data_IF_138702855652
#
_entry.id   IF_138702855652
#
_cell.length_a   1.000
_cell.length_b   1.000
_cell.length_c   1.000
_cell.angle_alpha   90.00
_cell.angle_beta   90.00
_cell.angle_gamma   90.00
#
_symmetry.space_group_name_H-M   'P 1'
#
loop_
_entity.id
_entity.type
_entity.pdbx_description
1 polymer ?
#
# COMPACT_ATOMS: atom_id res chain seq x y z
N UNK A 1 20.37 -32.42 -7.58
CA UNK A 1 18.83 -33.08 -7.53
C UNK A 1 18.09 -32.28 -8.89
N UNK A 2 18.33 -33.33 -10.04
CA UNK A 2 17.40 -32.32 -10.94
C UNK A 2 15.80 -32.74 -11.01
N UNK A 3 15.44 -32.12 -10.70
CA UNK A 3 13.60 -31.86 -10.54
C UNK A 3 12.83 -31.56 -11.68
N UNK A 4 12.23 -32.56 -12.21
CA UNK A 4 11.49 -32.55 -13.36
C UNK A 4 10.89 -31.42 -12.49
N UNK A 5 10.43 -30.31 -14.34
CA UNK A 5 9.29 -29.32 -14.72
C UNK A 5 8.62 -29.23 -13.56
N UNK A 6 7.40 -30.46 -13.48
CA UNK A 6 5.95 -30.67 -13.29
C UNK A 6 5.88 -30.92 -11.50
N UNK A 7 7.51 -31.36 -10.92
CA UNK A 7 7.73 -32.20 -9.85
C UNK A 7 8.00 -30.60 -8.72
N UNK A 8 8.99 -29.87 -9.71
CA UNK A 8 9.41 -28.52 -9.21
C UNK A 8 8.59 -27.23 -9.27
N UNK A 9 7.10 -27.15 -9.94
CA UNK A 9 6.09 -26.51 -9.74
C UNK A 9 5.76 -26.58 -8.67
N UNK A 10 5.19 -27.50 -7.92
CA UNK A 10 4.46 -28.62 -7.29
C UNK A 10 4.80 -28.04 -6.29
N UNK A 11 6.53 -28.58 -5.57
CA UNK A 11 7.18 -28.20 -4.75
C UNK A 11 7.41 -26.72 -4.77
N UNK A 12 7.28 -25.55 -5.40
CA UNK A 12 7.21 -24.38 -5.00
C UNK A 12 6.06 -23.75 -4.56
N UNK A 13 4.64 -24.42 -5.01
CA UNK A 13 3.89 -24.19 -4.56
C UNK A 13 3.48 -24.68 -2.92
N UNK A 14 4.05 -25.77 -2.58
CA UNK A 14 3.67 -26.34 -1.77
C UNK A 14 4.91 -25.79 -0.19
N UNK A 15 5.50 -25.35 -1.09
CA UNK A 15 6.44 -24.53 0.01
C UNK A 15 6.41 -23.84 0.67
N UNK A 16 5.82 -22.54 -0.30
CA UNK A 16 5.05 -21.41 0.04
C UNK A 16 3.93 -21.51 1.08
N UNK A 17 2.72 -22.49 0.07
CA UNK A 17 1.49 -22.42 1.26
C UNK A 17 1.76 -23.34 2.74
N UNK A 18 2.95 -24.44 2.62
CA UNK A 18 3.34 -24.89 4.07
C UNK A 18 3.68 -23.73 4.84
N UNK A 19 4.31 -22.78 4.43
CA UNK A 19 5.47 -21.86 5.69
C UNK A 19 3.58 -21.07 6.35
N UNK A 20 2.52 -20.53 4.97
CA UNK A 20 1.30 -19.50 5.46
C UNK A 20 0.97 -20.48 6.39
N UNK A 21 0.26 -21.66 6.29
CA UNK A 21 -0.66 -22.82 6.81
C UNK A 21 0.42 -22.74 8.40
N UNK A 22 1.81 -23.07 8.19
CA UNK A 22 2.07 -23.08 9.55
C UNK A 22 2.37 -21.84 10.70
N UNK A 23 2.34 -21.03 9.70
CA UNK A 23 2.16 -19.57 10.23
C UNK A 23 0.65 -19.17 11.27
N UNK A 24 -0.29 -19.54 9.95
CA UNK A 24 -1.89 -18.89 10.38
C UNK A 24 -1.67 -20.33 11.73
N UNK A 25 -1.44 -21.70 11.60
CA UNK A 25 -1.56 -22.56 12.72
C UNK A 25 -1.22 -21.46 13.79
N UNK A 26 0.43 -21.35 14.00
CA UNK A 26 0.77 -20.70 15.14
C UNK A 26 -0.08 -19.57 15.83
N UNK A 27 -0.33 -19.07 14.73
CA UNK A 27 -1.15 -17.55 15.27
C UNK A 27 -2.63 -17.93 15.98
N UNK A 28 -2.94 -19.10 15.30
CA UNK A 28 -4.21 -19.81 15.82
C UNK A 28 -3.83 -19.97 16.84
N UNK A 29 -2.64 -20.34 17.78
CA UNK A 29 -2.87 -21.32 18.62
C UNK A 29 -1.87 -20.36 19.86
N UNK A 30 -1.59 -19.12 19.22
CA UNK A 30 -1.09 -18.23 20.16
C UNK A 30 -2.35 -17.22 20.71
N UNK A 31 -3.34 -17.16 20.09
CA UNK A 31 -4.80 -16.30 19.88
C UNK A 31 -6.02 -17.42 20.86
N UNK A 32 -5.42 -18.34 21.24
CA UNK A 32 -6.86 -19.44 21.54
C UNK A 32 -5.82 -19.47 23.08
N UNK A 33 -4.45 -19.89 23.14
CA UNK A 33 -4.07 -19.09 24.62
C UNK A 33 -3.85 -17.92 25.03
N UNK A 34 -3.66 -16.95 24.57
CA UNK A 34 -4.18 -15.47 25.50
C UNK A 34 -5.69 -15.57 25.70
N UNK A 35 -6.86 -15.84 24.47
CA UNK A 35 -7.97 -15.75 25.20
C UNK A 35 -8.26 -16.97 26.25
N UNK A 36 -7.73 -18.44 26.24
CA UNK A 36 -8.42 -19.11 27.33
C UNK A 36 -7.83 -18.72 28.67
N UNK A 37 -6.58 -17.95 28.86
CA UNK A 37 -6.51 -16.97 30.12
C UNK A 37 -7.55 -16.40 30.51
N UNK A 38 -8.62 -16.10 29.53
CA UNK A 38 -9.29 -14.55 29.88
C UNK A 38 -10.41 -15.89 30.69
N UNK A 39 -10.69 -17.20 29.76
CA UNK A 39 -11.80 -18.29 30.17
C UNK A 39 -11.46 -19.04 30.92
N UNK A 40 -12.18 -19.59 31.84
CA UNK A 40 -12.11 -20.45 32.68
C UNK A 40 -12.28 -21.84 32.50
N UNK A 41 -13.18 -21.98 31.41
CA UNK A 41 -13.19 -23.49 31.05
C UNK A 41 -12.75 -24.48 29.68
N UNK A 42 -11.72 -24.08 29.95
CA UNK A 42 -11.36 -24.76 28.77
C UNK A 42 -9.84 -26.02 29.33
N UNK A 43 -10.57 -26.47 29.72
CA UNK A 43 -9.11 -27.24 30.48
C UNK A 43 -8.30 -28.23 29.66
N UNK A 44 -8.90 -28.65 28.24
CA UNK A 44 -7.95 -29.39 27.25
C UNK A 44 -6.87 -28.66 26.81
N UNK A 45 -6.56 -26.86 26.88
CA UNK A 45 -6.03 -26.47 25.94
C UNK A 45 -4.71 -26.27 27.56
N UNK A 46 -5.02 -26.59 28.75
CA UNK A 46 -4.38 -26.29 29.54
C UNK A 46 -3.55 -27.80 30.00
N UNK A 47 -3.53 -28.58 29.43
CA UNK A 47 -2.54 -29.75 29.55
C UNK A 47 -1.41 -30.17 28.57
N UNK A 48 -2.03 -29.59 27.06
CA UNK A 48 -0.98 -29.88 26.41
C UNK A 48 -0.39 -28.68 25.73
N UNK A 49 -0.41 -27.60 26.87
CA UNK A 49 0.63 -26.23 26.71
C UNK A 49 0.99 -25.87 28.31
N UNK A 50 1.30 -26.75 29.29
CA UNK A 50 1.38 -26.02 30.79
C UNK A 50 2.14 -25.50 30.74
N UNK A 51 3.29 -25.56 30.17
CA UNK A 51 4.61 -24.45 30.23
C UNK A 51 4.30 -23.07 29.80
N UNK A 52 3.19 -23.12 28.90
CA UNK A 52 3.06 -21.75 28.32
C UNK A 52 1.64 -21.03 29.28
N UNK A 53 1.05 -22.19 29.41
CA UNK A 53 0.26 -21.25 31.04
C UNK A 53 0.36 -20.74 31.62
N UNK A 54 2.23 -21.22 32.25
CA UNK A 54 3.02 -20.45 32.76
C UNK A 54 3.27 -18.85 33.17
N UNK A 55 3.23 -18.72 31.14
CA UNK A 55 4.02 -17.70 30.84
C UNK A 55 2.86 -16.30 31.03
N UNK A 56 3.16 -15.36 30.81
CA UNK A 56 2.67 -13.85 31.00
C UNK A 56 2.39 -13.51 29.61
N UNK A 57 1.17 -12.73 29.07
CA UNK A 57 1.28 -12.77 27.60
C UNK A 57 2.19 -12.44 26.98
N UNK A 58 2.65 -11.36 27.48
CA UNK A 58 4.63 -10.82 26.35
C UNK A 58 5.28 -11.94 26.31
N UNK A 59 5.54 -13.02 27.41
CA UNK A 59 6.39 -14.12 27.33
C UNK A 59 5.77 -14.55 25.80
N UNK A 60 4.46 -15.36 25.99
CA UNK A 60 3.56 -16.00 25.15
C UNK A 60 3.87 -15.22 23.48
N UNK A 61 3.68 -13.99 23.63
CA UNK A 61 4.06 -13.33 22.38
C UNK A 61 5.27 -13.36 21.72
N UNK A 62 6.54 -13.11 22.89
CA UNK A 62 8.03 -13.58 22.10
C UNK A 62 7.90 -14.76 21.94
N UNK A 63 7.54 -15.77 22.56
CA UNK A 63 7.59 -17.35 22.13
C UNK A 63 7.41 -17.61 21.20
N UNK A 64 6.14 -17.54 20.35
CA UNK A 64 5.23 -17.32 19.58
C UNK A 64 5.95 -16.40 18.10
N UNK A 65 6.66 -15.22 18.73
CA UNK A 65 7.00 -14.51 17.72
C UNK A 65 8.66 -15.23 17.50
N UNK A 66 9.29 -15.92 18.11
CA UNK A 66 10.89 -16.81 18.37
C UNK A 66 10.39 -18.04 17.48
N UNK A 67 9.05 -18.81 17.15
CA UNK A 67 9.30 -19.99 16.64
C UNK A 67 8.44 -18.67 14.95
N UNK A 68 7.96 -18.37 14.87
CA UNK A 68 7.60 -17.68 13.60
C UNK A 68 8.32 -17.15 13.21
N UNK A 69 9.60 -16.44 13.58
CA UNK A 69 10.72 -15.77 12.97
C UNK A 69 12.04 -16.58 13.14
N UNK A 70 12.28 -17.28 13.71
CA UNK A 70 13.28 -17.83 13.72
C UNK A 70 13.42 -19.78 13.06
N UNK A 71 12.21 -20.01 14.32
CA UNK A 71 12.39 -21.67 13.73
C UNK A 71 11.71 -21.84 12.60
N UNK A 72 10.77 -21.25 11.92
CA UNK A 72 10.13 -21.55 10.87
C UNK A 72 10.88 -21.56 10.02
N UNK A 73 11.25 -20.32 9.57
CA UNK A 73 12.07 -20.19 8.40
C UNK A 73 13.41 -19.63 8.34
N UNK A 74 14.28 -19.40 9.67
CA UNK A 74 15.63 -19.63 9.44
C UNK A 74 16.35 -20.47 10.45
N UNK A 75 15.45 -21.67 11.23
CA UNK A 75 16.68 -22.43 11.61
C UNK A 75 17.08 -23.32 10.69
N UNK A 76 18.22 -23.82 10.50
CA UNK A 76 19.19 -24.88 9.61
C UNK A 76 18.23 -26.51 9.52
N UNK A 77 18.01 -26.60 10.45
CA UNK A 77 17.41 -27.71 10.86
C UNK A 77 15.99 -27.78 10.60
N UNK A 78 15.30 -26.77 10.34
CA UNK A 78 13.75 -26.48 9.68
C UNK A 78 13.63 -26.85 7.97
N UNK A 79 12.85 -27.94 7.56
CA UNK A 79 12.68 -28.57 6.15
C UNK A 79 12.43 -27.18 5.58
N UNK A 80 11.28 -26.53 5.45
CA UNK A 80 11.31 -25.21 4.88
C UNK A 80 12.72 -24.48 4.49
N UNK A 81 13.56 -24.36 5.72
CA UNK A 81 15.10 -23.33 5.24
C UNK A 81 15.77 -24.17 4.09
N UNK A 82 15.66 -25.84 4.49
CA UNK A 82 16.70 -26.66 2.96
C UNK A 82 15.86 -26.24 1.91
N UNK A 83 15.13 -25.14 1.53
CA UNK A 83 14.60 -24.98 0.18
C UNK A 83 14.75 -23.40 -0.20
N UNK A 84 15.63 -23.00 0.87
CA UNK A 84 15.41 -21.25 0.64
C UNK A 84 16.40 -20.83 -0.63
N UNK A 85 17.26 -21.62 -0.55
CA UNK A 85 18.57 -21.27 -1.81
C UNK A 85 17.27 -21.39 -3.04
N UNK A 86 16.99 -22.45 -3.32
CA UNK A 86 16.29 -23.09 -4.26
C UNK A 86 15.16 -22.01 -4.61
N UNK A 87 14.25 -21.64 -3.42
CA UNK A 87 13.40 -20.35 -3.85
C UNK A 87 13.54 -19.66 -4.42
N UNK A 88 15.02 -18.85 -3.68
CA UNK A 88 15.59 -17.34 -4.00
C UNK A 88 16.13 -17.27 -5.44
N UNK A 89 16.77 -18.59 -6.05
CA UNK A 89 17.22 -19.20 -7.27
C UNK A 89 15.94 -19.09 -8.55
N UNK A 90 15.01 -19.64 -8.07
CA UNK A 90 14.13 -19.71 -8.98
C UNK A 90 13.26 -18.46 -9.37
N UNK A 91 12.95 -17.62 -8.30
CA UNK A 91 12.75 -16.16 -8.14
C UNK A 91 12.80 -15.56 -9.19
N UNK A 92 14.06 -15.87 -10.43
CA UNK A 92 14.84 -15.46 -11.63
C UNK A 92 14.54 -16.70 -12.76
N UNK A 93 13.94 -17.74 -12.56
CA UNK A 93 13.95 -18.73 -13.31
C UNK A 93 13.87 -18.24 -14.90
N UNK A 94 14.24 -18.75 -15.87
CA UNK A 94 14.41 -18.41 -17.07
C UNK A 94 12.33 -19.07 -17.80
N UNK A 95 11.91 -20.24 -17.39
CA UNK A 95 10.55 -20.58 -17.09
C UNK A 95 9.73 -19.82 -16.51
N UNK A 96 8.45 -19.05 -16.85
CA UNK A 96 7.70 -17.82 -16.32
C UNK A 96 6.93 -18.63 -15.18
N UNK A 97 6.32 -19.49 -15.25
CA UNK A 97 5.36 -20.19 -14.21
C UNK A 97 6.22 -20.48 -13.33
N UNK A 98 7.97 -21.01 -13.42
CA UNK A 98 8.59 -21.27 -12.08
C UNK A 98 8.64 -20.14 -11.66
N UNK A 99 9.11 -19.41 -12.22
CA UNK A 99 9.29 -17.62 -11.89
C UNK A 99 8.34 -17.26 -11.29
N UNK A 100 6.71 -17.20 -11.62
CA UNK A 100 5.74 -16.93 -10.98
C UNK A 100 5.27 -17.76 -9.71
N UNK A 101 5.60 -19.14 -9.57
CA UNK A 101 5.20 -19.93 -8.20
C UNK A 101 6.33 -19.38 -7.38
N UNK A 102 7.95 -19.45 -7.79
CA UNK A 102 8.87 -18.59 -6.42
C UNK A 102 8.72 -17.86 -6.15
N UNK A 103 8.06 -16.85 -7.32
CA UNK A 103 7.90 -15.49 -6.58
C UNK A 103 6.68 -15.07 -5.65
N UNK A 104 5.50 -16.05 -6.24
CA UNK A 104 4.32 -16.11 -5.05
C UNK A 104 4.63 -16.80 -3.77
N UNK A 105 5.41 -17.62 -3.71
CA UNK A 105 5.85 -18.96 -2.66
C UNK A 105 6.74 -18.17 -1.86
N UNK A 106 7.66 -17.13 -2.08
CA UNK A 106 8.54 -15.85 -1.66
C UNK A 106 7.65 -14.69 -0.81
N UNK A 107 6.77 -14.54 -1.43
CA UNK A 107 5.54 -13.66 -0.69
C UNK A 107 4.99 -14.60 0.30
N UNK A 108 4.47 -15.34 0.26
CA UNK A 108 4.27 -16.12 1.56
C UNK A 108 5.11 -16.20 2.41
N UNK A 109 6.40 -17.05 2.34
CA UNK A 109 7.40 -16.48 3.71
C UNK A 109 7.64 -15.18 3.91
N UNK A 110 7.85 -14.37 2.83
CA UNK A 110 7.67 -12.86 3.31
C UNK A 110 6.91 -12.17 4.48
N UNK A 111 5.57 -12.49 3.74
CA UNK A 111 4.31 -12.83 5.03
C UNK A 111 4.51 -13.08 6.31
N UNK A 112 5.91 -14.52 6.82
CA UNK A 112 5.38 -15.22 7.75
C UNK A 112 6.83 -14.52 8.70
N UNK A 113 7.83 -13.91 8.16
CA UNK A 113 8.66 -13.28 8.44
C UNK A 113 9.03 -12.09 8.28
N UNK A 114 9.09 -10.95 9.51
CA UNK A 114 9.89 -9.81 9.01
C UNK A 114 10.92 -9.67 8.76
N UNK A 115 12.15 -10.76 9.05
CA UNK A 115 13.31 -10.76 9.10
C UNK A 115 13.71 -11.39 7.57
N UNK A 116 13.03 -12.29 6.96
CA UNK A 116 12.61 -12.46 5.41
C UNK A 116 12.48 -11.95 4.78
N UNK A 117 11.47 -10.87 4.79
CA UNK A 117 10.76 -9.59 4.14
C UNK A 117 12.09 -8.54 3.80
N UNK A 118 12.62 -8.30 5.27
CA UNK A 118 13.98 -7.08 5.22
C UNK A 118 14.86 -7.75 4.28
N UNK A 119 15.08 -9.29 4.06
CA UNK A 119 16.36 -9.74 3.15
C UNK A 119 15.88 -9.77 1.95
N UNK A 120 14.81 -9.87 1.43
CA UNK A 120 14.63 -9.97 0.41
C UNK A 120 13.36 -8.97 -0.77
N UNK A 121 12.98 -8.17 0.32
CA UNK A 121 12.35 -7.41 0.09
C UNK A 121 12.24 -6.10 -1.24
N UNK A 122 13.85 -5.96 -1.04
CA UNK A 122 14.89 -4.68 -2.10
C UNK A 122 15.29 -5.63 -3.29
N UNK A 123 16.08 -6.42 -3.14
CA UNK A 123 16.68 -7.28 -3.74
C UNK A 123 16.21 -8.67 -4.55
N UNK A 124 14.79 -8.97 -4.23
CA UNK A 124 14.26 -9.83 -5.09
C UNK A 124 12.69 -9.43 -5.35
N UNK A 125 12.25 -9.11 -4.43
CA UNK A 125 10.60 -8.82 -4.43
C UNK A 125 10.24 -7.79 -5.39
N UNK A 126 11.05 -6.33 -5.22
CA UNK A 126 10.84 -4.86 -5.88
C UNK A 126 11.72 -5.28 -7.15
N UNK A 127 12.47 -5.78 -7.12
CA UNK A 127 13.55 -6.68 -8.65
C UNK A 127 12.24 -6.74 -9.45
N UNK A 128 11.69 -7.86 -9.36
CA UNK A 128 10.75 -9.03 -9.84
C UNK A 128 9.10 -8.02 -10.28
N UNK A 129 8.60 -7.29 -9.42
CA UNK A 129 7.78 -6.42 -9.45
C UNK A 129 7.64 -5.44 -10.17
N UNK A 130 9.17 -4.69 -10.57
CA UNK A 130 9.39 -3.71 -11.65
C UNK A 130 9.84 -4.23 -13.07
N UNK A 131 10.57 -5.56 -12.95
CA UNK A 131 10.99 -5.75 -14.33
C UNK A 131 9.46 -6.25 -15.15
N UNK A 132 9.70 -5.21 -16.17
CA UNK A 132 8.41 -5.07 -17.19
C UNK A 132 8.48 -6.83 -18.16
N UNK A 133 9.94 -7.29 -17.95
CA UNK A 133 9.85 -8.98 -18.73
C UNK A 133 9.34 -9.87 -18.21
N UNK A 134 9.03 -9.53 -16.60
CA UNK A 134 8.10 -10.51 -15.91
C UNK A 134 6.87 -10.67 -16.28
N UNK A 135 5.87 -10.01 -16.99
CA UNK A 135 5.08 -9.56 -17.75
C UNK A 135 4.31 -8.92 -16.76
N UNK A 136 2.11 -9.14 -17.10
CA UNK A 136 1.44 -8.01 -16.27
C UNK A 136 0.92 -9.30 -15.34
N UNK A 137 1.38 -10.74 -15.55
CA UNK A 137 0.34 -11.90 -14.93
C UNK A 137 1.39 -11.80 -13.65
N UNK A 138 3.15 -11.72 -13.66
CA UNK A 138 3.72 -12.23 -12.15
C UNK A 138 3.48 -10.84 -11.51
N UNK A 139 3.61 -9.58 -11.95
CA UNK A 139 3.76 -8.14 -11.40
C UNK A 139 2.13 -7.92 -10.63
N UNK A 140 1.49 -8.16 -11.32
CA UNK A 140 -0.18 -8.31 -10.78
C UNK A 140 -0.11 -9.15 -9.33
N UNK A 141 0.39 -10.45 -9.87
CA UNK A 141 0.58 -11.42 -8.24
C UNK A 141 1.11 -10.31 -7.42
N UNK A 142 2.26 -10.14 -7.50
CA UNK A 142 3.45 -9.46 -6.56
C UNK A 142 2.08 -7.94 -6.17
N UNK A 143 1.51 -7.35 -6.93
CA UNK A 143 1.38 -6.10 -6.48
C UNK A 143 0.09 -6.47 -5.39
N UNK A 144 -0.41 -7.62 -5.55
CA UNK A 144 -1.80 -7.64 -4.59
C UNK A 144 -0.68 -8.23 -3.64
N UNK A 145 0.29 -8.81 -2.79
CA UNK A 145 1.32 -9.06 -1.99
C UNK A 145 1.59 -8.20 -1.27
N UNK A 146 2.01 -6.87 -2.19
CA UNK A 146 2.16 -4.69 -1.75
C UNK A 146 1.39 -4.86 -0.46
N UNK A 147 0.20 -4.83 -0.77
CA UNK A 147 -1.02 -4.69 0.21
C UNK A 147 -0.77 -4.70 1.68
N UNK A 148 -0.64 -6.76 1.69
CA UNK A 148 -0.57 -7.74 2.49
C UNK A 148 0.70 -7.25 3.54
N UNK A 149 1.68 -6.74 2.62
CA UNK A 149 3.10 -6.45 3.14
C UNK A 149 2.99 -4.83 4.08
N UNK A 150 1.98 -3.90 3.04
CA UNK A 150 1.67 -2.76 3.46
C UNK A 150 1.17 -2.47 4.76
N UNK A 151 0.14 -3.73 5.01
CA UNK A 151 -0.57 -4.24 6.81
C UNK A 151 0.56 -4.49 7.77
N UNK A 152 1.44 -5.37 7.65
CA UNK A 152 2.42 -6.17 8.52
C UNK A 152 3.48 -5.36 8.46
N UNK A 153 4.09 -5.10 7.55
CA UNK A 153 5.06 -3.93 7.65
C UNK A 153 5.45 -2.96 7.28
N UNK A 154 3.67 -2.18 7.29
CA UNK A 154 4.06 -0.59 7.43
C UNK A 154 5.22 0.13 7.29
N UNK A 155 6.39 0.36 8.57
CA UNK A 155 7.31 1.04 8.93
C UNK A 155 8.67 0.69 7.76
N UNK A 156 8.34 -0.18 6.94
CA UNK A 156 9.43 -0.67 6.07
C UNK A 156 9.52 -0.47 4.76
N UNK A 157 7.88 0.11 4.82
CA UNK A 157 7.00 0.48 2.55
C UNK A 157 7.31 1.99 2.45
N UNK A 158 7.85 2.66 1.57
CA UNK A 158 7.91 3.78 0.91
C UNK A 158 6.44 3.72 -0.02
N UNK A 159 5.33 4.46 0.96
CA UNK A 159 4.15 4.75 0.18
C UNK A 159 4.29 5.35 -1.03
N UNK A 160 5.38 5.97 -1.30
CA UNK A 160 5.36 6.93 -2.60
C UNK A 160 5.62 5.63 -3.70
N UNK A 161 6.42 4.65 -3.63
CA UNK A 161 6.51 3.07 -4.45
C UNK A 161 5.10 2.76 -4.76
N UNK A 162 4.11 2.65 -3.90
CA UNK A 162 2.47 2.13 -4.16
C UNK A 162 1.89 3.02 -5.19
N UNK A 163 2.21 4.27 -4.70
CA UNK A 163 1.47 5.32 -5.99
C UNK A 163 1.87 5.55 -7.57
N UNK A 164 3.58 5.51 -7.53
CA UNK A 164 4.33 5.25 -9.02
C UNK A 164 3.52 4.44 -9.55
N UNK A 165 2.96 3.04 -8.87
CA UNK A 165 2.54 1.86 -9.91
C UNK A 165 0.98 2.25 -10.34
N UNK A 166 0.68 3.28 -10.27
CA UNK A 166 -0.73 3.72 -11.33
C UNK A 166 -0.18 4.06 -12.52
N UNK A 167 1.38 4.85 -12.76
CA UNK A 167 1.61 5.28 -13.83
C UNK A 167 2.17 3.89 -14.95
N UNK A 168 2.13 2.68 -14.16
CA UNK A 168 2.23 1.39 -15.08
C UNK A 168 1.09 0.65 -15.51
N UNK A 169 0.72 0.96 -16.81
CA UNK A 169 -0.85 0.53 -17.45
C UNK A 169 -1.53 -1.14 -16.80
N UNK A 170 -0.60 -1.85 -16.97
CA UNK A 170 -0.67 -3.38 -16.18
C UNK A 170 -1.09 -3.24 -14.81
N UNK A 171 -0.50 -2.82 -14.32
CA UNK A 171 -0.31 -2.75 -12.78
C UNK A 171 -1.54 -1.27 -12.38
N UNK A 172 -1.93 -0.23 -12.56
CA UNK A 172 -2.80 0.59 -12.06
C UNK A 172 -4.12 -0.35 -10.86
N UNK A 173 -4.68 -1.08 -12.13
CA UNK A 173 -6.07 -1.33 -11.73
C UNK A 173 -6.01 -1.88 -10.35
N UNK A 174 -4.82 -2.81 -10.60
CA UNK A 174 -4.61 -3.71 -8.65
C UNK A 174 -4.28 -2.43 -7.98
N UNK A 175 -3.21 -1.63 -8.27
CA UNK A 175 -2.47 -0.54 -7.58
C UNK A 175 -3.86 0.30 -6.66
N UNK A 176 -4.88 0.81 -7.54
CA UNK A 176 -5.69 1.90 -7.15
C UNK A 176 -6.70 0.86 -5.88
N UNK A 177 -7.00 -0.18 -6.11
CA UNK A 177 -7.96 -0.84 -5.42
C UNK A 177 -7.08 -1.43 -4.05
N UNK A 178 -5.65 -1.19 -4.15
CA UNK A 178 -4.62 -1.52 -2.47
C UNK A 178 -5.01 0.03 -1.87
N UNK A 179 -4.57 0.96 -2.70
CA UNK A 179 -4.70 2.55 -2.30
C UNK A 179 -5.83 2.52 -1.97
N UNK A 180 -7.21 2.45 -2.33
CA UNK A 180 -8.36 2.22 -1.57
C UNK A 180 -8.67 1.95 -0.36
N UNK A 181 -7.92 0.64 -0.38
CA UNK A 181 -7.87 -0.40 0.99
C UNK A 181 -7.20 0.12 1.77
N UNK A 182 -6.07 0.44 1.59
CA UNK A 182 -5.25 1.37 2.70
C UNK A 182 -5.66 2.54 3.17
N UNK A 183 -5.86 3.69 2.45
CA UNK A 183 -6.58 4.94 2.69
C UNK A 183 -7.89 4.59 3.81
N UNK A 184 -8.63 3.55 3.43
CA UNK A 184 -9.99 3.55 4.53
C UNK A 184 -9.54 3.04 5.72
N UNK A 185 -8.57 2.06 5.91
CA UNK A 185 -7.80 1.35 6.75
C UNK A 185 -6.64 2.57 7.54
N UNK A 186 -6.96 3.96 6.76
CA UNK A 186 -5.58 4.94 7.36
C UNK A 186 -4.37 4.33 7.53
N UNK A 187 -4.26 3.59 6.93
CA UNK A 187 -2.47 3.40 6.94
C UNK A 187 -1.55 3.84 6.26
N UNK A 188 -2.29 4.21 5.07
CA UNK A 188 -1.42 5.25 4.22
C UNK A 188 -1.83 7.16 4.15
N UNK A 189 -1.23 7.76 3.23
CA UNK A 189 -1.51 9.05 3.46
C UNK A 189 -1.54 8.70 2.01
N UNK A 190 -2.16 10.08 1.30
CA UNK A 190 -1.99 11.04 -0.20
C UNK A 190 -0.94 11.90 -0.02
N UNK A 191 -0.51 12.61 0.64
CA UNK A 191 0.51 13.53 0.78
C UNK A 191 2.14 13.32 0.19
N UNK A 192 2.02 13.94 -0.82
CA UNK A 192 2.93 14.29 -1.74
C UNK A 192 2.59 13.36 -2.92
N UNK A 193 1.72 12.66 -3.36
CA UNK A 193 0.90 12.00 -4.01
C UNK A 193 -0.39 12.27 -4.64
N UNK A 194 -0.70 13.46 -4.09
CA UNK A 194 -2.32 14.20 -4.67
C UNK A 194 -2.46 14.35 -6.17
N UNK A 195 -1.33 15.14 -6.45
CA UNK A 195 -1.16 14.87 -8.07
C UNK A 195 -1.15 14.06 -9.01
N UNK A 196 -0.62 13.12 -8.78
CA UNK A 196 -0.40 11.52 -9.39
C UNK A 196 -2.06 10.90 -9.36
N UNK A 197 -2.30 10.74 -8.19
CA UNK A 197 -3.97 10.08 -7.63
C UNK A 197 -4.86 11.25 -8.52
N UNK A 198 -4.78 12.47 -8.52
CA UNK A 198 -5.66 13.34 -9.18
C UNK A 198 -5.57 13.28 -10.77
N UNK A 199 -4.45 13.19 -11.32
CA UNK A 199 -4.19 12.51 -12.60
C UNK A 199 -5.03 11.55 -13.20
N UNK A 200 -5.37 10.36 -12.20
CA UNK A 200 -6.06 9.43 -12.84
C UNK A 200 -7.41 9.42 -12.98
N UNK A 201 -8.24 10.71 -12.88
CA UNK A 201 -9.40 11.01 -12.32
C UNK A 201 -9.94 10.50 -14.02
N UNK A 202 -9.61 10.84 -14.84
CA UNK A 202 -10.14 10.87 -16.18
C UNK A 202 -9.92 9.38 -17.08
N UNK A 203 -8.72 8.12 -15.96
CA UNK A 203 -8.95 7.23 -16.59
C UNK A 203 -9.98 6.44 -16.83
N UNK A 204 -10.55 5.75 -18.12
CA UNK A 204 -11.54 5.02 -18.18
C UNK A 204 -11.72 3.57 -17.24
N UNK A 205 -10.52 3.28 -17.04
CA UNK A 205 -10.35 1.81 -16.38
C UNK A 205 -10.69 1.82 -14.53
N UNK A 206 -10.01 3.31 -14.08
CA UNK A 206 -9.80 3.40 -12.64
C UNK A 206 -10.48 4.95 -12.00
N UNK A 207 -10.72 5.80 -12.87
CA UNK A 207 -11.51 7.13 -12.57
C UNK A 207 -12.74 7.02 -11.90
N UNK A 208 -13.83 6.07 -12.14
CA UNK A 208 -14.90 5.82 -11.10
C UNK A 208 -13.67 5.45 -9.55
N UNK A 209 -13.38 4.74 -9.42
CA UNK A 209 -12.18 4.66 -8.14
C UNK A 209 -11.84 6.01 -7.70
N UNK A 210 -10.89 6.53 -8.78
CA UNK A 210 -9.99 7.59 -8.11
C UNK A 210 -11.26 8.59 -8.05
N UNK A 211 -12.21 8.82 -8.25
CA UNK A 211 -13.86 9.69 -7.61
C UNK A 211 -13.97 9.68 -6.60
N UNK A 212 -14.30 8.17 -6.28
CA UNK A 212 -14.79 7.77 -5.09
C UNK A 212 -13.36 8.14 -3.77
N UNK A 213 -12.46 7.63 -3.49
CA UNK A 213 -11.08 8.20 -2.75
C UNK A 213 -11.03 9.67 -2.45
N UNK A 214 -11.47 10.13 -3.86
CA UNK A 214 -11.17 11.83 -3.27
C UNK A 214 -12.32 12.51 -2.52
N UNK A 215 -13.58 11.68 -2.81
CA UNK A 215 -14.84 11.75 -2.24
C UNK A 215 -14.96 11.52 -0.85
N UNK A 216 -14.30 10.33 -0.62
CA UNK A 216 -13.91 9.87 0.66
C UNK A 216 -13.19 10.64 1.58
N UNK A 217 -11.91 11.23 0.99
CA UNK A 217 -10.97 12.17 1.60
C UNK A 217 -11.10 13.21 2.04
N UNK A 218 -12.45 13.92 0.70
CA UNK A 218 -12.51 15.50 1.11
C UNK A 218 -13.61 15.91 2.36
N UNK A 219 -13.99 14.85 3.00
CA UNK A 219 -14.01 14.53 4.61
C UNK A 219 -12.94 15.08 5.60
N UNK A 220 -11.87 15.01 5.35
CA UNK A 220 -10.91 15.54 6.10
C UNK A 220 -10.08 16.76 5.06
N UNK A 221 -10.95 18.14 6.07
CA UNK A 221 -10.78 19.60 5.46
C UNK A 221 -8.66 19.41 4.69
N UNK A 222 -8.18 19.00 5.90
CA UNK A 222 -6.67 19.33 5.68
C UNK A 222 -5.95 18.49 4.40
N UNK A 223 -6.34 17.65 4.34
CA UNK A 223 -6.06 16.28 3.42
C UNK A 223 -6.30 16.75 2.05
N UNK A 224 -7.59 17.01 1.54
CA UNK A 224 -8.04 17.26 0.57
C UNK A 224 -7.52 18.89 -0.25
N UNK A 225 -7.10 19.80 0.91
CA UNK A 225 -6.88 21.31 0.67
C UNK A 225 -4.78 21.21 0.19
N UNK A 226 -4.64 19.72 0.67
CA UNK A 226 -3.29 19.23 0.29
C UNK A 226 -2.98 18.95 -0.99
N UNK A 227 -4.23 17.63 -1.25
CA UNK A 227 -4.30 17.19 -2.52
C UNK A 227 -4.68 18.24 -3.55
N UNK A 228 -5.49 19.15 -3.62
CA UNK A 228 -5.69 20.46 -4.24
C UNK A 228 -4.93 21.23 -4.43
N UNK A 229 -3.98 21.57 -3.56
CA UNK A 229 -2.49 22.39 -3.80
C UNK A 229 -1.92 21.76 -4.74
N UNK A 230 -1.37 20.31 -4.24
CA UNK A 230 -0.12 19.91 -5.57
C UNK A 230 -0.78 19.63 -6.78
N UNK A 231 -2.21 19.41 -6.80
CA UNK A 231 -2.44 19.23 -8.45
C UNK A 231 -2.38 20.67 -8.90
N UNK A 232 -2.73 21.68 -8.25
CA UNK A 232 -2.76 23.25 -8.96
C UNK A 232 -1.79 23.56 -9.05
N UNK A 233 -0.50 23.10 -8.58
CA UNK A 233 1.35 23.28 -8.60
C UNK A 233 1.62 22.33 -10.19
N UNK A 234 1.13 21.07 -10.29
CA UNK A 234 1.12 20.30 -11.07
C UNK A 234 0.85 21.02 -12.65
N UNK A 235 1.88 21.30 -13.73
CA UNK A 235 1.33 21.74 -15.08
C UNK A 235 0.66 20.82 -15.88
N UNK A 236 0.90 18.93 -15.75
CA UNK A 236 0.30 18.53 -16.35
C UNK A 236 -1.18 17.96 -15.72
N UNK A 237 -1.69 18.82 -14.73
CA UNK A 237 -2.77 18.54 -14.73
C UNK A 237 -4.06 19.29 -15.43
N UNK A 238 -4.64 18.68 -15.77
CA UNK A 238 -5.05 19.44 -17.23
C UNK A 238 -7.01 20.33 -15.98
N UNK A 239 -7.18 21.93 -16.76
CA UNK A 239 -7.96 21.94 -16.02
C UNK A 239 -9.59 21.71 -15.85
N UNK A 240 -10.07 20.43 -16.26
CA UNK A 240 -11.22 19.57 -15.95
C UNK A 240 -10.79 19.19 -14.30
N UNK A 241 -10.01 18.10 -14.13
CA UNK A 241 -9.65 18.02 -13.24
C UNK A 241 -9.21 18.81 -11.89
N UNK A 242 -8.99 20.56 -12.00
CA UNK A 242 -8.66 21.10 -11.24
C UNK A 242 -10.31 21.83 -10.94
N UNK A 243 -11.10 21.71 -12.01
CA UNK A 243 -12.20 22.02 -11.41
C UNK A 243 -13.37 21.18 -10.39
N UNK A 244 -13.42 19.70 -10.77
CA UNK A 244 -13.64 18.53 -10.05
C UNK A 244 -13.08 19.01 -9.08
N UNK A 245 -12.09 19.29 -8.38
CA UNK A 245 -11.18 19.17 -7.07
C UNK A 245 -11.71 20.47 -6.30
N UNK A 246 -11.97 21.61 -7.25
CA UNK A 246 -12.63 23.08 -6.63
C UNK A 246 -14.74 22.28 -5.67
N UNK A 247 -15.18 21.86 -6.83
CA UNK A 247 -16.15 21.01 -6.38
C UNK A 247 -16.38 20.40 -5.09
N UNK A 248 -14.75 19.68 -4.79
CA UNK A 248 -15.14 19.05 -3.23
C UNK A 248 -14.07 19.83 -2.19
N UNK A 249 -13.60 21.06 -2.49
CA UNK A 249 -13.24 22.35 -1.72
C UNK A 249 -14.56 22.74 -0.86
N UNK A 250 -14.86 22.37 0.45
CA UNK A 250 -15.86 23.35 1.33
C UNK A 250 -15.45 24.68 1.18
N UNK A 251 -16.46 25.49 1.13
CA UNK A 251 -16.91 26.80 1.08
C UNK A 251 -15.83 27.42 2.68
N UNK A 252 -15.44 27.22 3.49
CA UNK A 252 -14.82 27.34 4.84
C UNK A 252 -13.65 27.62 4.30
N UNK A 253 -13.02 26.96 3.65
CA UNK A 253 -11.75 26.99 3.17
C UNK A 253 -10.82 27.63 2.05
N UNK A 254 -11.87 27.71 1.54
CA UNK A 254 -11.46 28.02 0.10
C UNK A 254 -11.05 29.32 -0.29
N UNK A 255 -10.70 30.83 0.58
CA UNK A 255 -10.67 31.93 1.44
C UNK A 255 -8.97 31.24 1.20
N UNK A 256 -8.42 31.12 2.19
CA UNK A 256 -7.28 30.84 2.88
C UNK A 256 -6.51 29.86 1.95
N UNK A 257 -7.08 28.71 1.28
CA UNK A 257 -6.59 28.22 0.22
C UNK A 257 -6.31 28.92 -1.40
N UNK A 258 -6.81 30.08 -1.91
CA UNK A 258 -6.65 30.43 -2.48
C UNK A 258 -6.03 31.71 -2.51
N UNK A 259 -5.74 32.42 -1.20
CA UNK A 259 -4.50 32.98 -0.74
C UNK A 259 -3.24 32.55 -1.01
N UNK A 260 -3.20 31.12 -0.80
CA UNK A 260 -1.93 30.50 -1.05
C UNK A 260 -1.53 29.95 -2.84
N UNK A 261 -2.51 29.71 -3.17
CA UNK A 261 -2.61 29.64 -4.43
C UNK A 261 -1.85 30.80 -5.21
N UNK A 262 -2.34 31.99 -5.66
CA UNK A 262 -2.01 33.43 -5.88
C UNK A 262 -0.50 33.51 -5.37
N UNK A 263 -0.25 33.58 -4.59
CA UNK A 263 0.93 33.51 -3.36
C UNK A 263 1.92 32.55 -4.86
N UNK A 264 1.81 31.85 -5.33
CA UNK A 264 2.80 30.97 -5.96
C UNK A 264 3.02 31.79 -7.34
N UNK A 265 3.96 31.98 -7.50
CA UNK A 265 4.78 32.86 -8.81
C UNK A 265 5.05 31.93 -9.85
N UNK A 266 5.03 30.34 -9.52
CA UNK A 266 5.56 29.57 -10.41
C UNK A 266 4.46 29.17 -11.65
N UNK A 267 3.07 29.29 -10.76
CA UNK A 267 1.79 28.99 -11.98
C UNK A 267 1.44 29.70 -12.70
N UNK A 268 0.64 30.18 -13.62
CA UNK A 268 0.44 30.77 -14.60
C UNK A 268 -0.89 31.61 -14.18
N UNK A 269 -1.16 32.68 -15.01
CA UNK A 269 -2.05 33.50 -14.39
C UNK A 269 -3.69 32.78 -14.89
N UNK A 270 -3.14 32.25 -15.95
CA UNK A 270 -4.91 31.57 -16.12
C UNK A 270 -5.55 30.38 -15.46
N UNK A 271 -4.71 29.54 -14.88
CA UNK A 271 -4.69 28.61 -13.48
C UNK A 271 -5.66 29.56 -12.35
N UNK A 272 -4.63 30.42 -12.18
CA UNK A 272 -5.13 31.39 -10.88
C UNK A 272 -6.39 32.00 -11.05
N UNK A 273 -7.05 32.68 -12.01
CA UNK A 273 -8.23 32.85 -12.74
C UNK A 273 -9.46 31.75 -12.37
N UNK A 274 -8.99 30.85 -13.05
CA UNK A 274 -9.81 29.24 -13.10
C UNK A 274 -10.14 29.02 -11.76
N UNK A 275 -8.82 29.24 -10.83
CA UNK A 275 -9.62 29.07 -9.06
C UNK A 275 -10.85 30.17 -8.64
N UNK A 276 -10.08 31.52 -9.08
CA UNK A 276 -11.20 32.78 -8.24
C UNK A 276 -12.34 32.25 -8.78
N UNK A 277 -12.73 31.66 -10.18
CA UNK A 277 -14.07 31.82 -10.52
C UNK A 277 -14.71 30.64 -10.14
N UNK A 278 -13.75 29.84 -9.97
CA UNK A 278 -14.75 28.35 -9.39
C UNK A 278 -14.99 28.32 -7.81
N UNK A 279 -13.88 29.02 -7.22
CA UNK A 279 -14.25 28.60 -6.01
C UNK A 279 -15.53 30.07 -5.04
N UNK A 280 -15.77 30.93 -6.07
CA UNK A 280 -16.93 31.98 -5.82
C UNK A 280 -16.76 32.70 -4.49
N UNK A 281 -16.40 33.11 -4.62
CA UNK A 281 -15.32 33.92 -2.80
C UNK A 281 -16.53 35.07 -3.06
N UNK A 282 -16.57 35.09 -1.18
CA UNK A 282 -17.25 35.98 -1.00
C UNK A 282 -16.98 37.57 -0.87
N UNK A 283 -17.82 38.59 -1.49
CA UNK A 283 -17.58 39.95 -1.75
C UNK A 283 -16.48 40.42 -1.02
N UNK A 284 -16.72 40.61 0.26
CA UNK A 284 -16.13 40.66 1.86
C UNK A 284 -14.95 40.15 1.19
N UNK A 285 -14.54 39.01 1.10
CA UNK A 285 -12.99 38.30 0.63
C UNK A 285 -12.08 39.66 -0.73
N UNK A 286 -13.10 39.73 -1.75
CA UNK A 286 -12.89 40.26 -2.71
C UNK A 286 -12.15 41.52 -2.54
N UNK A 287 -13.48 42.06 -1.68
CA UNK A 287 -12.90 44.08 -1.05
C UNK A 287 -11.92 43.15 -0.40
N UNK A 288 -11.12 43.25 0.21
CA UNK A 288 -10.36 42.98 1.40
C UNK A 288 -8.86 42.85 0.85
N UNK A 289 -8.97 41.87 -0.40
CA UNK A 289 -7.89 41.32 -0.99
C UNK A 289 -7.52 41.96 -2.57
N UNK A 290 -8.80 42.89 -2.61
CA UNK A 290 -8.27 43.67 -4.16
C UNK A 290 -7.35 44.28 -4.61
N UNK A 291 -6.21 44.55 -3.77
CA UNK A 291 -4.69 44.61 -4.26
C UNK A 291 -4.04 43.63 -4.75
N UNK A 292 -4.34 42.06 -4.32
CA UNK A 292 -3.59 41.46 -5.23
C UNK A 292 -4.78 40.54 -6.02
N UNK A 293 -5.77 40.66 -5.79
CA UNK A 293 -6.71 40.51 -7.17
C UNK A 293 -6.70 41.39 -8.48
N UNK A 294 -6.33 42.83 -8.47
CA UNK A 294 -6.21 43.60 -9.43
C UNK A 294 -5.90 42.89 -11.13
N UNK A 295 -4.64 42.00 -10.24
CA UNK A 295 -4.47 41.48 -11.48
C UNK A 295 -5.02 40.56 -12.90
N UNK A 296 -6.15 40.09 -12.35
CA UNK A 296 -7.15 38.80 -12.39
C UNK A 296 -8.45 39.33 -12.84
N UNK A 297 -8.98 40.33 -11.83
CA UNK A 297 -10.12 41.09 -12.28
C UNK A 297 -10.17 42.33 -13.10
N UNK A 298 -9.24 42.38 -13.80
CA UNK A 298 -9.23 43.52 -15.20
C UNK A 298 -9.65 42.18 -16.29
N UNK A 299 -11.36 42.28 -16.31
CA UNK A 299 -11.40 42.08 -18.05
C UNK A 299 -12.17 43.22 -18.23
#
# INVERSE_FOLDING_TARGET
>A
MIIESKNKLNLLDFIGSLALLEFNRLTKIENDIKNSKNDNNQEDLKENFQFINEMNDIEVSNYFYQLKEYDLLSNPNNVLNQFKELLIKECFSDNLLIRKLANISLCKWMLVSQRTFHKYYKDVYLVNLTNVDNGPEIRNALIIFLHDFTLYYNPYINYKEIFNFLIDKDLKKNTILIIYNLLNKNIIRVNGNGSLLSSQLNDDKIGVIVRTILKTVSKNLNMISVIFYESFIDENISNEILKYLCGLIPQSVRGSLFLKCIKNNTVCDERKKLILDEFNLKEKFVSDNKHLLNKFLQN
#
